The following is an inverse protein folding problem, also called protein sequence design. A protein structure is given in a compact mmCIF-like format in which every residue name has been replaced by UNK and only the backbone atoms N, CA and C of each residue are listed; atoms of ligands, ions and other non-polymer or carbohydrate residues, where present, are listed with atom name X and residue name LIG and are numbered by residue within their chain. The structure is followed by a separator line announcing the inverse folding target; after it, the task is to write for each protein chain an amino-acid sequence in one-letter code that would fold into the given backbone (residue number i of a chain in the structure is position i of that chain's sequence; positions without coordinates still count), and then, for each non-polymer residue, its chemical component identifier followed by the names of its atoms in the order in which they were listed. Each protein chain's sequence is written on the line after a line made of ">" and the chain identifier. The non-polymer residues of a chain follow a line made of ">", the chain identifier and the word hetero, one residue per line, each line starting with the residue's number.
data_IF_356670787823
#
_entry.id   IF_356670787823
#
_cell.length_a   1.000
_cell.length_b   1.000
_cell.length_c   1.000
_cell.angle_alpha   90.00
_cell.angle_beta   90.00
_cell.angle_gamma   90.00
#
_symmetry.space_group_name_H-M   'P 1'
#
loop_
_entity.id
_entity.type
_entity.pdbx_description
1 polymer ?
#
# COMPACT_ATOMS: atom_id res chain seq x y z
N UNK A 1 -67.53 -20.73 11.30
CA UNK A 1 -66.12 -20.98 11.74
C UNK A 1 -64.98 -20.70 10.84
N UNK A 2 -64.10 -19.91 11.25
CA UNK A 2 -63.16 -19.40 10.76
C UNK A 2 -62.03 -20.04 10.09
N UNK A 3 -61.86 -20.42 8.76
CA UNK A 3 -60.78 -21.29 8.29
C UNK A 3 -60.01 -20.10 7.18
N UNK A 4 -58.89 -19.58 8.02
CA UNK A 4 -58.05 -18.78 7.28
C UNK A 4 -57.43 -19.73 6.50
N UNK A 5 -56.91 -19.15 5.02
CA UNK A 5 -55.99 -19.57 4.08
C UNK A 5 -54.71 -18.72 3.64
N UNK A 6 -53.58 -19.18 4.23
CA UNK A 6 -52.42 -18.59 4.39
C UNK A 6 -51.92 -17.72 2.57
N UNK A 7 -51.73 -16.72 2.51
CA UNK A 7 -51.06 -16.54 0.96
C UNK A 7 -49.52 -16.86 1.24
N UNK A 8 -48.82 -17.56 0.72
CA UNK A 8 -47.19 -17.53 1.02
C UNK A 8 -46.76 -16.58 -0.06
N UNK A 9 -46.31 -15.64 0.66
CA UNK A 9 -45.59 -14.45 -0.68
C UNK A 9 -44.10 -15.08 -0.41
N UNK A 10 -43.82 -15.65 -2.09
CA UNK A 10 -42.23 -16.01 -1.71
C UNK A 10 -41.84 -14.41 -2.49
N UNK A 11 -41.05 -13.64 -1.50
CA UNK A 11 -40.26 -12.50 -1.64
C UNK A 11 -38.97 -13.09 -2.17
N UNK A 12 -38.66 -13.59 -3.52
CA UNK A 12 -36.90 -13.47 -4.32
C UNK A 12 -36.51 -12.13 -3.48
N UNK A 13 -35.72 -12.55 -2.32
CA UNK A 13 -34.29 -11.44 -1.71
C UNK A 13 -33.36 -11.53 -3.35
N UNK A 14 -34.05 -10.45 -4.22
CA UNK A 14 -32.89 -10.56 -5.47
C UNK A 14 -30.98 -9.76 -4.47
N UNK A 15 -30.26 -10.74 -4.32
CA UNK A 15 -29.27 -9.97 -3.49
C UNK A 15 -28.32 -9.21 -4.46
N UNK A 16 -28.31 -7.80 -4.15
CA UNK A 16 -27.21 -7.02 -4.70
C UNK A 16 -26.60 -6.98 -4.27
N UNK A 17 -25.33 -8.12 -4.67
CA UNK A 17 -23.79 -7.92 -3.69
C UNK A 17 -23.77 -6.45 -4.86
N UNK A 18 -23.01 -5.71 -4.03
CA UNK A 18 -21.97 -5.09 -4.70
C UNK A 18 -20.90 -6.01 -5.65
N UNK A 19 -21.02 -5.77 -6.74
CA UNK A 19 -20.02 -5.82 -7.54
C UNK A 19 -18.41 -5.83 -6.51
N UNK A 20 -17.58 -6.74 -6.69
CA UNK A 20 -16.33 -6.86 -5.73
C UNK A 20 -15.85 -6.09 -6.98
N UNK A 21 -14.99 -4.68 -6.39
CA UNK A 21 -13.86 -4.43 -6.65
C UNK A 21 -12.95 -5.53 -7.23
N UNK A 22 -11.52 -5.44 -8.12
CA UNK A 22 -11.12 -6.69 -8.29
C UNK A 22 -10.72 -7.48 -7.02
N UNK A 23 -11.10 -8.38 -7.21
CA UNK A 23 -10.07 -9.50 -6.61
C UNK A 23 -8.63 -9.44 -6.31
N UNK A 24 -7.96 -8.43 -7.09
CA UNK A 24 -6.68 -8.15 -7.28
C UNK A 24 -6.25 -7.57 -5.81
N UNK A 25 -4.93 -8.05 -5.12
CA UNK A 25 -3.69 -7.99 -4.43
C UNK A 25 -2.71 -8.07 -4.96
N UNK A 26 -1.57 -6.36 -4.40
CA UNK A 26 -0.28 -7.12 -4.82
C UNK A 26 0.49 -8.36 -3.94
N UNK A 27 -0.35 -8.75 -2.59
CA UNK A 27 0.10 -9.60 -2.03
C UNK A 27 0.32 -10.82 -3.22
N UNK A 28 1.33 -10.82 -3.97
CA UNK A 28 1.90 -11.91 -4.54
C UNK A 28 2.54 -13.60 -4.18
N UNK A 29 2.44 -13.27 -2.93
CA UNK A 29 2.95 -14.57 -2.54
C UNK A 29 2.05 -15.64 -1.90
N UNK A 30 0.92 -14.67 -1.69
CA UNK A 30 -0.47 -15.21 -0.86
C UNK A 30 -0.38 -15.03 0.32
N UNK A 31 0.89 -14.22 1.65
CA UNK A 31 1.26 -14.75 3.06
C UNK A 31 0.40 -13.30 3.80
N UNK A 32 -0.70 -12.98 3.47
CA UNK A 32 -1.77 -11.62 3.39
C UNK A 32 -1.08 -10.58 4.06
N UNK A 33 0.06 -10.29 3.20
CA UNK A 33 0.93 -9.04 3.46
C UNK A 33 1.51 -8.67 1.94
N UNK A 34 1.33 -7.32 1.84
CA UNK A 34 2.53 -6.66 0.54
C UNK A 34 3.83 -6.25 1.29
N UNK A 35 4.95 -6.78 0.92
CA UNK A 35 6.02 -6.55 1.10
C UNK A 35 7.12 -6.39 0.03
N UNK A 36 8.13 -5.16 0.16
CA UNK A 36 8.76 -4.94 -0.76
C UNK A 36 9.47 -6.05 -1.80
N UNK A 37 10.32 -6.94 -0.41
CA UNK A 37 11.25 -7.67 -0.92
C UNK A 37 10.44 -8.89 -1.22
N UNK A 38 9.31 -9.39 -1.09
CA UNK A 38 8.49 -10.65 -1.22
C UNK A 38 7.75 -10.43 -2.61
N UNK A 39 6.93 -9.16 -2.62
CA UNK A 39 5.94 -9.02 -3.35
C UNK A 39 6.36 -8.13 -4.47
N UNK A 40 7.09 -6.84 -4.21
CA UNK A 40 7.54 -6.00 -4.75
C UNK A 40 8.34 -6.56 -6.29
N UNK A 41 9.17 -7.39 -5.58
CA UNK A 41 10.52 -7.86 -6.02
C UNK A 41 9.74 -8.95 -7.06
N UNK A 42 8.96 -9.81 -6.70
CA UNK A 42 8.37 -10.99 -8.02
C UNK A 42 7.58 -10.24 -8.75
N UNK A 43 7.20 -8.99 -8.62
CA UNK A 43 6.89 -8.07 -9.95
C UNK A 43 7.63 -7.91 -10.21
N UNK A 44 8.09 -7.14 -9.83
CA UNK A 44 9.66 -6.02 -11.09
C UNK A 44 10.36 -8.09 -11.82
N UNK A 45 10.55 -9.10 -10.98
CA UNK A 45 10.97 -9.73 -12.23
C UNK A 45 10.07 -10.22 -12.71
N UNK A 46 9.22 -10.03 -12.75
CA UNK A 46 8.25 -10.75 -13.95
C UNK A 46 8.30 -9.86 -15.22
N UNK A 47 7.74 -8.31 -14.89
CA UNK A 47 7.91 -7.57 -15.68
C UNK A 47 9.48 -7.76 -16.37
N UNK A 48 10.70 -7.89 -15.49
CA UNK A 48 11.56 -8.37 -16.58
C UNK A 48 11.70 -9.34 -17.39
N UNK A 49 10.63 -9.88 -17.40
CA UNK A 49 9.97 -11.37 -18.04
C UNK A 49 11.00 -12.51 -17.08
N UNK A 50 11.80 -12.68 -15.98
CA UNK A 50 12.31 -13.56 -15.43
C UNK A 50 11.15 -14.54 -15.33
N UNK A 51 11.74 -15.61 -15.03
CA UNK A 51 10.55 -17.29 -14.78
C UNK A 51 11.44 -18.09 -14.11
N UNK A 52 10.50 -19.09 -13.89
CA UNK A 52 10.92 -20.07 -12.88
C UNK A 52 11.73 -20.14 -11.92
N UNK A 53 12.64 -20.80 -11.18
CA UNK A 53 13.83 -20.42 -9.87
C UNK A 53 13.88 -18.81 -10.05
N UNK A 54 14.79 -18.39 -10.81
CA UNK A 54 15.15 -16.60 -11.19
C UNK A 54 13.88 -15.62 -10.59
N UNK A 55 12.65 -16.23 -11.08
CA UNK A 55 11.44 -15.50 -10.38
C UNK A 55 11.61 -15.40 -8.74
N UNK A 56 11.47 -16.47 -8.35
CA UNK A 56 10.87 -16.81 -7.02
C UNK A 56 12.27 -17.13 -5.82
N UNK A 57 13.13 -16.99 -6.20
CA UNK A 57 14.32 -17.40 -5.04
C UNK A 57 14.79 -16.29 -4.64
N UNK A 58 14.37 -16.51 -3.21
CA UNK A 58 14.96 -15.53 -2.33
C UNK A 58 13.41 -14.55 -2.13
N UNK A 59 13.04 -14.79 -2.64
CA UNK A 59 11.79 -13.74 -3.23
C UNK A 59 9.84 -14.51 -2.70
N UNK A 60 9.78 -15.11 -2.16
CA UNK A 60 8.80 -15.94 -1.78
C UNK A 60 9.17 -16.03 -0.47
N UNK A 61 8.06 -15.35 0.83
CA UNK A 61 8.04 -15.28 2.14
C UNK A 61 7.54 -17.18 2.47
N UNK A 62 8.29 -17.23 3.82
CA UNK A 62 8.37 -18.35 4.65
C UNK A 62 6.35 -18.51 5.01
N UNK A 63 5.36 -18.24 4.53
CA UNK A 63 4.49 -18.05 4.75
C UNK A 63 3.70 -18.17 3.40
N UNK A 64 4.01 -17.94 2.50
CA UNK A 64 3.47 -17.69 1.50
C UNK A 64 2.51 -19.04 0.91
N UNK A 65 1.77 -18.91 0.30
CA UNK A 65 0.52 -19.93 -0.71
C UNK A 65 1.29 -20.19 -1.68
N UNK A 66 1.41 -19.23 -2.62
CA UNK A 66 2.18 -19.01 -3.83
C UNK A 66 3.62 -19.46 -3.71
N UNK A 67 4.05 -20.18 -3.69
CA UNK A 67 4.99 -20.57 -3.66
C UNK A 67 6.15 -20.98 -4.88
N UNK A 68 5.58 -21.77 -5.51
CA UNK A 68 5.76 -21.92 -7.14
C UNK A 68 5.60 -20.96 -8.44
N UNK A 69 6.81 -20.97 -8.77
CA UNK A 69 7.21 -19.28 -9.65
C UNK A 69 6.14 -19.57 -11.15
N UNK A 70 5.21 -20.97 -11.00
CA UNK A 70 4.58 -21.31 -11.97
C UNK A 70 3.23 -20.68 -11.73
N UNK A 71 2.71 -20.52 -10.02
CA UNK A 71 1.44 -20.13 -9.38
C UNK A 71 1.49 -18.21 -9.58
N UNK A 72 3.04 -18.03 -9.41
CA UNK A 72 2.74 -17.01 -9.27
C UNK A 72 2.88 -16.23 -10.88
N UNK A 73 3.45 -16.61 -11.92
CA UNK A 73 3.15 -16.11 -13.11
C UNK A 73 1.81 -16.55 -13.13
N UNK A 74 1.02 -16.90 -13.17
CA UNK A 74 -0.36 -17.60 -13.93
C UNK A 74 -1.16 -16.03 -12.70
N UNK A 75 -0.82 -15.98 -11.60
CA UNK A 75 -1.36 -14.72 -10.97
C UNK A 75 -1.19 -13.68 -11.26
N UNK A 76 -0.17 -13.38 -12.17
CA UNK A 76 0.54 -11.69 -12.32
C UNK A 76 -0.33 -12.14 -13.66
N UNK A 77 -0.02 -12.97 -14.68
CA UNK A 77 -0.57 -12.15 -15.50
C UNK A 77 -2.05 -12.31 -16.07
N UNK A 78 -2.64 -12.66 -14.75
CA UNK A 78 -4.07 -12.94 -14.94
C UNK A 78 -4.44 -11.82 -14.35
N UNK A 79 -3.67 -11.12 -13.73
CA UNK A 79 -3.95 -9.51 -13.19
C UNK A 79 -3.14 -8.43 -13.82
N UNK A 80 -2.30 -8.81 -15.11
CA UNK A 80 -1.61 -7.87 -15.35
C UNK A 80 -2.14 -5.91 -15.99
N UNK A 81 -2.96 -5.69 -16.46
CA UNK A 81 -3.82 -4.67 -16.26
C UNK A 81 -3.47 -4.36 -15.04
N UNK A 82 -3.51 -4.58 -13.36
CA UNK A 82 -3.48 -4.45 -12.62
C UNK A 82 -2.10 -3.80 -12.01
N UNK A 83 -1.14 -4.36 -12.94
CA UNK A 83 0.86 -3.85 -13.02
C UNK A 83 1.12 -2.22 -13.45
N UNK A 84 0.05 -1.97 -14.26
CA UNK A 84 0.26 -0.90 -14.90
C UNK A 84 0.11 0.67 -13.79
N UNK A 85 1.06 0.99 -13.17
CA UNK A 85 1.31 1.43 -11.80
C UNK A 85 1.26 3.05 -12.67
N UNK A 86 1.62 3.55 -13.72
CA UNK A 86 1.59 4.85 -14.15
C UNK A 86 0.14 5.13 -15.08
N UNK A 87 -0.62 4.15 -15.24
CA UNK A 87 -1.65 3.78 -16.28
C UNK A 87 -1.62 4.78 -17.89
N UNK A 88 -0.18 4.27 -18.39
CA UNK A 88 -0.03 4.35 -19.67
C UNK A 88 -0.05 3.35 -20.99
N UNK A 89 -0.98 2.28 -19.99
CA UNK A 89 -1.75 1.04 -20.67
C UNK A 89 -0.15 -0.01 -21.23
N UNK A 90 0.27 0.48 -20.87
CA UNK A 90 2.07 -0.41 -20.82
C UNK A 90 1.73 -1.33 -19.58
N UNK A 91 2.61 -2.26 -19.18
CA UNK A 91 3.11 -2.84 -18.56
C UNK A 91 4.85 -2.78 -18.60
N UNK A 92 5.44 -1.65 -17.72
CA UNK A 92 7.20 -2.40 -18.12
C UNK A 92 7.86 -2.20 -16.56
N UNK A 93 8.77 -2.56 -16.81
CA UNK A 93 9.73 -3.28 -15.53
C UNK A 93 9.68 -2.07 -14.51
N UNK A 94 10.69 -1.07 -15.62
CA UNK A 94 10.97 0.07 -15.16
C UNK A 94 10.30 1.60 -14.52
N UNK A 95 8.86 1.88 -15.55
CA UNK A 95 7.69 2.50 -15.06
C UNK A 95 7.11 2.16 -14.01
N UNK A 96 6.66 0.88 -13.96
CA UNK A 96 6.04 0.26 -12.70
C UNK A 96 6.43 -0.99 -11.63
N UNK A 97 6.58 -1.41 -12.17
CA UNK A 97 7.72 -2.48 -11.35
C UNK A 97 8.59 -1.78 -10.07
N UNK A 98 9.45 -1.14 -10.65
CA UNK A 98 10.40 -0.30 -9.91
C UNK A 98 9.46 0.57 -9.06
N UNK A 99 8.75 1.41 -9.88
CA UNK A 99 7.45 2.78 -8.96
C UNK A 99 7.14 2.02 -7.73
N UNK A 100 6.69 0.34 -8.05
CA UNK A 100 5.93 -0.41 -7.45
C UNK A 100 6.65 -0.69 -6.19
N UNK A 101 7.90 -0.91 -6.32
CA UNK A 101 8.69 -1.50 -5.52
C UNK A 101 9.18 0.05 -4.31
N UNK A 102 10.02 0.99 -4.96
CA UNK A 102 9.79 2.41 -4.43
C UNK A 102 8.60 2.75 -3.44
N UNK A 103 7.46 2.67 -3.94
CA UNK A 103 6.43 2.98 -3.02
C UNK A 103 6.36 1.80 -1.82
N UNK A 104 6.64 0.69 -1.81
CA UNK A 104 6.60 -0.93 -0.98
C UNK A 104 7.96 0.00 0.12
N UNK A 105 9.10 -0.25 -0.10
CA UNK A 105 10.21 1.18 0.65
C UNK A 105 9.63 2.03 1.40
N UNK A 106 8.56 2.20 1.15
CA UNK A 106 8.14 3.78 1.21
C UNK A 106 8.88 5.17 0.71
N UNK A 107 9.18 4.86 -0.25
CA UNK A 107 9.49 6.19 -1.35
C UNK A 107 8.31 6.99 -1.15
N UNK A 108 8.28 8.21 -1.05
CA UNK A 108 7.38 8.91 -1.55
C UNK A 108 7.63 10.37 -2.46
N UNK A 109 6.67 11.11 -2.67
CA UNK A 109 6.32 12.47 -3.22
C UNK A 109 7.53 12.33 -4.75
N UNK A 110 8.68 13.18 -4.83
CA UNK A 110 9.18 13.44 -5.98
C UNK A 110 9.98 11.85 -6.33
N UNK A 111 10.61 11.59 -5.01
CA UNK A 111 11.35 10.59 -5.19
C UNK A 111 11.12 9.10 -5.49
N UNK A 112 9.19 8.89 -5.01
CA UNK A 112 8.86 7.96 -5.73
C UNK A 112 8.40 7.93 -7.60
N UNK A 113 8.09 9.18 -7.85
CA UNK A 113 8.47 9.50 -9.45
C UNK A 113 9.22 9.92 -10.36
N UNK A 114 10.47 10.62 -9.74
CA UNK A 114 11.52 10.85 -10.07
C UNK A 114 12.59 10.31 -11.54
N UNK A 115 12.53 10.06 -12.56
CA UNK A 115 13.24 9.21 -13.40
C UNK A 115 12.31 7.92 -13.50
N UNK A 116 10.78 7.62 -13.26
CA UNK A 116 10.14 6.58 -13.29
C UNK A 116 9.14 6.75 -13.70
N UNK A 117 8.41 7.79 -14.06
CA UNK A 117 7.32 8.23 -15.56
C UNK A 117 7.45 7.71 -16.63
N UNK A 118 6.48 6.96 -17.74
CA UNK A 118 6.85 6.66 -18.86
C UNK A 118 6.68 8.13 -19.73
N UNK A 119 7.04 8.40 -20.52
CA UNK A 119 6.62 9.59 -21.48
C UNK A 119 4.89 9.71 -22.13
N UNK A 120 4.03 8.55 -22.09
CA UNK A 120 2.80 8.54 -22.18
C UNK A 120 2.04 8.22 -20.90
N UNK A 121 2.81 8.11 -19.76
CA UNK A 121 1.87 7.98 -17.83
C UNK A 121 0.54 9.05 -17.92
N UNK A 122 -0.36 8.19 -17.11
CA UNK A 122 -1.43 9.66 -17.09
C UNK A 122 -1.34 9.85 -15.59
N UNK A 123 -0.61 8.91 -14.85
CA UNK A 123 -1.11 9.03 -13.02
C UNK A 123 0.53 9.38 -13.38
N UNK A 124 0.63 10.93 -13.47
CA UNK A 124 1.73 11.62 -12.97
C UNK A 124 2.31 12.33 -11.54
N UNK A 125 1.64 11.98 -10.81
CA UNK A 125 1.71 12.90 -9.59
C UNK A 125 2.19 11.53 -8.31
N UNK A 126 2.72 11.81 -7.06
CA UNK A 126 2.85 10.97 -6.48
C UNK A 126 1.67 10.41 -5.73
N UNK A 127 0.65 11.14 -5.64
CA UNK A 127 -0.41 11.26 -4.34
C UNK A 127 -1.53 10.30 -6.14
N UNK A 128 -1.96 10.53 -7.06
CA UNK A 128 -2.28 9.47 -8.17
C UNK A 128 -1.36 7.93 -8.08
N UNK A 129 0.13 7.92 -7.57
CA UNK A 129 0.67 6.70 -7.69
C UNK A 129 0.22 6.01 -6.84
N UNK A 130 0.40 6.62 -5.20
CA UNK A 130 0.11 6.52 -4.25
C UNK A 130 -1.05 5.53 -3.83
N UNK A 131 -2.41 6.43 -4.23
CA UNK A 131 -4.09 6.05 -4.70
C UNK A 131 -4.07 4.93 -5.24
N UNK A 132 -3.42 4.47 -6.54
CA UNK A 132 -3.45 3.73 -7.19
C UNK A 132 -2.78 2.25 -6.41
N UNK A 133 -1.62 2.43 -6.17
CA UNK A 133 -1.33 1.25 -5.21
C UNK A 133 -1.40 1.18 -3.94
N UNK A 134 -1.89 2.00 -3.19
CA UNK A 134 -2.72 1.71 -1.69
C UNK A 134 -4.01 1.24 -1.86
N UNK A 135 -4.79 1.11 -3.03
CA UNK A 135 -6.22 0.33 -3.47
C UNK A 135 -5.93 -0.90 -3.49
N UNK A 136 -4.42 -1.42 -3.73
CA UNK A 136 -4.33 -2.55 -4.14
C UNK A 136 -3.59 -3.43 -3.14
N UNK A 137 -3.23 -2.95 -2.18
CA UNK A 137 -2.29 -3.24 -1.04
C UNK A 137 -3.61 -4.26 -0.31
N UNK A 138 -2.96 -5.59 0.68
CA UNK A 138 -3.57 -5.99 2.05
C UNK A 138 -3.53 -4.98 2.86
N UNK A 139 -4.47 -4.04 2.92
CA UNK A 139 -4.36 -3.38 4.41
C UNK A 139 -4.47 -4.25 6.02
N UNK A 140 -2.89 -4.49 6.53
CA UNK A 140 -2.81 -4.86 7.36
C UNK A 140 -3.63 -3.96 9.13
N UNK A 141 -4.11 -4.92 9.82
CA UNK A 141 -4.81 -4.30 10.86
C UNK A 141 -4.42 -3.18 11.01
N UNK A 142 -2.73 -2.40 11.06
CA UNK A 142 -2.17 -1.54 11.78
C UNK A 142 -2.43 -0.37 10.74
N UNK A 143 -3.45 -0.30 10.03
CA UNK A 143 -3.44 0.45 9.42
C UNK A 143 -4.60 1.70 9.59
N UNK A 144 -5.41 1.02 10.75
CA UNK A 144 -6.71 1.53 11.12
C UNK A 144 -6.08 3.10 12.69
N UNK A 145 -5.34 2.83 12.79
CA UNK A 145 -4.78 3.79 13.66
C UNK A 145 -5.13 5.56 12.77
N UNK A 146 -6.42 5.80 13.16
CA UNK A 146 -7.25 7.24 12.84
C UNK A 146 -5.86 7.91 13.94
N UNK A 147 -5.60 8.85 13.47
CA UNK A 147 -4.95 10.23 14.21
C UNK A 147 -3.78 9.75 15.25
N UNK A 148 -2.73 9.87 14.52
CA UNK A 148 -1.44 10.90 15.15
C UNK A 148 0.25 9.66 15.14
N UNK A 149 0.23 9.61 13.82
CA UNK A 149 1.46 8.21 13.62
C UNK A 149 2.62 8.91 12.87
N UNK A 150 3.88 8.98 13.42
CA UNK A 150 5.18 9.67 12.88
C UNK A 150 5.34 8.90 11.27
N UNK A 151 5.49 10.13 9.98
CA UNK A 151 6.68 9.79 9.10
C UNK A 151 7.90 8.89 9.01
N UNK A 152 8.00 7.84 8.77
CA UNK A 152 9.03 6.45 9.09
C UNK A 152 10.16 6.64 8.43
N UNK A 153 10.51 8.18 8.57
CA UNK A 153 12.13 8.88 8.97
C UNK A 153 12.83 8.36 10.25
N UNK A 154 12.21 7.34 10.88
CA UNK A 154 13.32 7.03 12.47
C UNK A 154 14.20 6.52 12.33
N UNK A 155 15.05 7.61 12.20
CA UNK A 155 16.75 7.34 12.56
C UNK A 155 16.53 7.08 14.11
N UNK A 156 17.29 5.36 14.30
CA UNK A 156 17.58 4.84 15.67
C UNK A 156 17.68 5.93 16.69
N UNK A 157 18.37 7.21 16.08
CA UNK A 157 18.79 8.25 17.08
C UNK A 157 17.81 9.62 16.84
N UNK A 158 16.37 9.65 16.48
CA UNK A 158 15.97 10.37 16.54
C UNK A 158 14.95 10.01 18.12
N UNK A 159 15.57 11.43 18.59
CA UNK A 159 14.55 11.62 20.01
C UNK A 159 13.69 12.53 19.38
N UNK A 160 12.33 11.94 18.42
CA UNK A 160 11.89 13.29 17.81
C UNK A 160 10.77 14.44 18.86
N UNK A 161 10.41 13.69 20.08
CA UNK A 161 9.87 14.21 20.84
C UNK A 161 10.53 13.87 22.47
N UNK A 162 10.84 15.58 23.14
CA UNK A 162 10.90 15.41 24.35
C UNK A 162 10.54 16.14 25.25
N UNK A 163 10.23 15.69 26.37
CA UNK A 163 9.52 17.10 27.67
C UNK A 163 10.79 17.61 28.21
N UNK A 164 10.46 18.69 28.91
CA UNK A 164 11.01 19.47 30.08
C UNK A 164 11.06 18.71 31.24
N UNK A 165 11.61 18.96 32.32
CA UNK A 165 11.94 17.27 33.45
C UNK A 165 10.84 17.77 34.25
N UNK A 166 9.81 19.25 34.17
CA UNK A 166 8.65 19.70 34.81
C UNK A 166 7.19 19.42 33.77
N UNK A 167 7.40 18.84 32.88
CA UNK A 167 6.10 18.03 31.81
C UNK A 167 5.87 19.71 31.68
N UNK A 168 6.09 20.81 31.32
CA UNK A 168 5.75 22.05 31.05
C UNK A 168 5.42 21.81 29.89
N UNK A 169 6.55 21.94 28.70
CA UNK A 169 7.04 21.94 27.47
C UNK A 169 7.25 20.63 26.75
N UNK A 170 6.70 20.40 25.23
CA UNK A 170 6.85 18.97 24.42
C UNK A 170 7.59 20.00 23.50
N UNK A 171 9.00 19.49 23.25
CA UNK A 171 9.50 19.98 21.68
C UNK A 171 9.15 18.29 20.93
N UNK A 172 8.76 19.37 19.48
CA UNK A 172 8.43 17.96 18.64
C UNK A 172 9.57 18.76 17.28
N UNK A 173 10.56 17.56 16.80
CA UNK A 173 11.36 18.13 15.80
C UNK A 173 10.68 17.68 14.24
N UNK A 174 10.55 18.84 13.40
CA UNK A 174 9.53 18.67 11.82
C UNK A 174 10.60 18.66 10.94
N UNK A 175 11.16 17.38 10.42
CA UNK A 175 11.83 16.67 9.57
C UNK A 175 11.80 16.99 8.19
N UNK A 176 10.36 17.36 7.58
CA UNK A 176 9.75 17.34 6.55
C UNK A 176 10.35 19.47 6.02
N UNK A 177 10.38 20.23 7.39
CA UNK A 177 10.33 21.48 7.66
C UNK A 177 12.02 21.72 8.24
N UNK A 178 12.63 21.08 8.42
CA UNK A 178 14.15 21.51 9.24
C UNK A 178 13.45 22.82 10.62
N UNK A 179 12.62 22.37 11.19
CA UNK A 179 12.31 23.18 12.33
C UNK A 179 11.50 22.28 13.54
N UNK A 180 11.84 23.18 14.82
CA UNK A 180 11.43 22.84 16.08
C UNK A 180 9.89 23.34 16.98
N UNK A 181 9.15 22.79 16.64
CA UNK A 181 7.71 23.30 17.48
C UNK A 181 7.58 22.83 18.99
N UNK A 182 7.47 24.29 19.61
CA UNK A 182 7.39 24.03 21.00
C UNK A 182 5.93 24.22 21.47
N UNK A 183 5.55 23.21 22.52
CA UNK A 183 4.11 22.96 22.78
C UNK A 183 4.15 22.65 24.11
N UNK A 184 2.80 23.81 24.57
CA UNK A 184 2.37 23.99 26.09
C UNK A 184 1.84 22.33 26.21
N UNK A 185 2.62 21.75 27.44
CA UNK A 185 2.04 20.34 27.38
C UNK A 185 0.70 20.36 28.71
N UNK A 186 0.47 21.63 29.24
CA UNK A 186 -1.31 21.48 29.53
C UNK A 186 -1.94 21.81 28.80
N UNK A 187 -2.27 22.61 27.72
CA UNK A 187 -2.85 23.20 26.89
C UNK A 187 -2.97 22.55 25.38
N UNK A 188 -1.74 22.08 25.00
CA UNK A 188 -1.61 21.37 23.64
C UNK A 188 -1.31 22.52 22.11
N UNK A 189 -1.56 23.79 22.81
CA UNK A 189 -0.80 24.79 21.98
C UNK A 189 0.39 24.72 21.30
N UNK A 190 1.08 25.04 19.97
CA UNK A 190 2.05 25.18 19.59
C UNK A 190 2.31 26.67 20.18
N UNK A 191 3.32 26.96 20.57
CA UNK A 191 3.60 28.35 21.62
C UNK A 191 4.79 28.62 20.56
N UNK A 192 5.59 28.03 19.75
CA UNK A 192 6.64 28.62 19.04
C UNK A 192 6.45 27.81 18.08
N UNK A 193 7.24 28.17 16.76
CA UNK A 193 8.12 27.62 15.59
C UNK A 193 9.35 27.85 15.11
#
# INVERSE_FOLDING_TARGET
>A
MRRLLLALVFIAVVQNAPSSESDFSLDIDGDGKTGALTDGLLVLRYLFGFSGITLSDGAVSSSAVRTEAGDIVAYLSANVTELDVDGDGETDALTDGLMLLRYLFGFRDETLITDALSSSAVRTTSSEIEGYVAGRIVATASDLQTGVGHMNHESPHAGPITLLPDDSLVYVVNTPADTVDVIDAGTGNVIQR
#
